data_IF_363248378837
#
_entry.id   IF_363248378837
#
_cell.length_a   1.000
_cell.length_b   1.000
_cell.length_c   1.000
_cell.angle_alpha   90.00
_cell.angle_beta   90.00
_cell.angle_gamma   90.00
#
_symmetry.space_group_name_H-M   'P 1'
#
loop_
_entity.id
_entity.type
_entity.pdbx_description
1 polymer ?
#
# COMPACT_ATOMS: atom_id res chain seq x y z
N UNK A 1 -20.25 1.60 -2.88
CA UNK A 1 -18.81 1.78 -2.26
C UNK A 1 -18.89 1.68 -0.66
N UNK A 2 -18.04 0.36 0.02
CA UNK A 2 -18.45 0.45 1.18
C UNK A 2 -17.31 1.00 1.77
N UNK A 3 -17.45 1.26 2.56
CA UNK A 3 -16.75 2.16 3.89
C UNK A 3 -15.97 1.23 4.74
N UNK A 4 -15.82 -0.15 4.72
CA UNK A 4 -14.86 -0.94 5.56
C UNK A 4 -14.26 -1.62 4.10
N UNK A 5 -13.33 -2.28 4.70
CA UNK A 5 -12.43 -3.35 4.17
C UNK A 5 -12.29 -4.82 5.25
N UNK A 6 -12.30 -5.68 4.52
CA UNK A 6 -11.99 -7.10 5.37
C UNK A 6 -11.02 -7.55 5.68
N UNK A 7 -10.58 -7.80 6.74
CA UNK A 7 -9.12 -8.54 7.23
C UNK A 7 -9.21 -9.80 8.13
N UNK A 8 -8.21 -10.82 7.09
CA UNK A 8 -8.58 -12.39 7.56
C UNK A 8 -7.89 -12.22 9.28
N UNK A 9 -8.19 -13.54 9.67
CA UNK A 9 -7.52 -13.72 10.88
C UNK A 9 -6.40 -14.33 10.86
N UNK A 10 -5.93 -14.65 9.54
CA UNK A 10 -4.62 -15.20 9.28
C UNK A 10 -3.89 -14.05 9.17
N UNK A 11 -3.87 -13.07 9.15
CA UNK A 11 -2.94 -11.90 9.31
C UNK A 11 -2.18 -11.81 10.75
N UNK A 12 -2.61 -12.65 11.78
CA UNK A 12 -1.52 -13.08 12.86
C UNK A 12 -0.49 -13.46 13.02
N UNK A 13 -0.70 -14.73 11.80
CA UNK A 13 0.54 -15.25 11.33
C UNK A 13 1.39 -15.05 10.49
N UNK A 14 0.82 -13.57 9.65
CA UNK A 14 1.67 -13.31 8.96
C UNK A 14 3.32 -12.68 9.69
N UNK A 15 4.20 -12.73 8.87
CA UNK A 15 5.58 -12.77 8.68
C UNK A 15 6.27 -11.39 9.46
N UNK A 16 5.10 -10.15 8.52
CA UNK A 16 5.29 -8.98 8.90
C UNK A 16 4.46 -8.08 10.29
N UNK A 17 3.20 -9.22 10.65
CA UNK A 17 3.06 -8.85 11.92
C UNK A 17 3.21 -8.31 13.03
N UNK A 18 3.86 -8.57 13.73
CA UNK A 18 4.79 -8.02 14.51
C UNK A 18 6.12 -7.12 14.18
N UNK A 19 6.11 -6.79 12.97
CA UNK A 19 7.06 -5.42 12.44
C UNK A 19 5.64 -4.45 12.84
N UNK A 20 6.02 -3.21 13.30
CA UNK A 20 5.05 -2.18 13.45
C UNK A 20 5.07 -1.39 12.62
N UNK A 21 5.87 -0.93 12.20
CA UNK A 21 5.87 -0.04 11.05
C UNK A 21 5.46 -0.64 9.43
N UNK A 22 5.89 -2.02 9.02
CA UNK A 22 5.38 -2.85 7.98
C UNK A 22 3.81 -2.98 7.90
N UNK A 23 3.28 -3.55 9.65
CA UNK A 23 1.82 -3.55 9.12
C UNK A 23 1.20 -2.14 8.93
N UNK A 24 1.84 -1.21 9.98
CA UNK A 24 0.38 -0.08 10.48
C UNK A 24 0.83 0.27 8.74
N UNK A 25 1.70 0.16 7.65
CA UNK A 25 1.69 0.55 6.20
C UNK A 25 0.65 -0.08 5.61
N UNK A 26 1.04 -1.73 5.64
CA UNK A 26 0.07 -2.64 5.18
C UNK A 26 -1.48 -2.06 5.41
N UNK A 27 -1.48 -2.04 5.94
CA UNK A 27 -2.87 -1.67 6.99
C UNK A 27 -3.46 -0.16 5.94
N UNK A 28 -2.68 0.55 6.01
CA UNK A 28 -2.88 1.86 5.12
C UNK A 28 -3.09 1.92 3.85
N UNK A 29 -2.41 1.36 3.22
CA UNK A 29 -2.53 0.79 2.02
C UNK A 29 -3.67 0.17 1.48
N UNK A 30 -3.99 -0.83 2.22
CA UNK A 30 -5.47 -1.43 2.01
C UNK A 30 -6.22 -0.53 2.13
N UNK A 31 -6.59 0.23 3.11
CA UNK A 31 -7.73 1.39 3.05
C UNK A 31 -7.81 2.47 2.23
N UNK A 32 -6.31 3.08 1.71
CA UNK A 32 -6.08 3.81 0.04
C UNK A 32 -6.34 3.05 -0.59
N UNK A 33 -6.37 1.88 -1.18
CA UNK A 33 -6.38 1.40 -2.50
C UNK A 33 -7.78 1.53 -2.64
N UNK A 34 -7.99 1.70 -4.35
CA UNK A 34 -9.49 1.94 -4.93
C UNK A 34 -9.53 0.29 -5.50
N UNK A 35 -11.20 0.08 -4.83
CA UNK A 35 -11.34 -0.97 -4.98
C UNK A 35 -12.35 -1.57 -6.35
N UNK A 36 -12.37 -0.12 -7.24
CA UNK A 36 -12.75 -0.42 -8.53
C UNK A 36 -12.12 0.88 -9.47
N UNK A 37 -11.88 0.46 -10.86
CA UNK A 37 -11.35 0.48 -11.55
C UNK A 37 -11.39 2.69 -11.67
N UNK A 38 -10.16 3.20 -11.52
CA UNK A 38 -10.74 4.88 -11.75
C UNK A 38 -9.70 5.25 -12.80
N UNK A 39 -9.63 6.43 -13.27
CA UNK A 39 -9.06 7.21 -13.92
C UNK A 39 -8.27 8.02 -13.29
N UNK A 40 -6.80 8.78 -13.84
CA UNK A 40 -6.23 9.11 -13.25
C UNK A 40 -5.19 10.13 -14.00
N UNK A 41 -5.61 11.29 -14.82
CA UNK A 41 -4.91 11.97 -15.44
C UNK A 41 -4.61 11.27 -16.90
N UNK A 42 -5.54 10.87 -17.33
CA UNK A 42 -5.38 9.85 -18.49
C UNK A 42 -4.78 8.42 -18.46
N UNK A 43 -4.21 8.21 -17.39
CA UNK A 43 -4.47 6.96 -16.49
C UNK A 43 -5.48 5.91 -16.26
N UNK A 44 -5.44 4.63 -16.97
CA UNK A 44 -5.97 4.17 -15.71
C UNK A 44 -5.95 2.88 -14.66
N UNK A 45 -6.16 3.46 -13.59
CA UNK A 45 -5.60 2.92 -12.05
C UNK A 45 -6.86 1.74 -11.87
N UNK A 46 -6.02 0.98 -12.03
CA UNK A 46 -7.30 -0.49 -12.02
C UNK A 46 -7.03 -0.85 -10.18
N UNK A 47 -8.26 -1.79 -9.94
CA UNK A 47 -8.75 -2.13 -8.86
C UNK A 47 -7.55 -2.67 -8.38
N UNK A 48 -7.38 -2.14 -7.06
CA UNK A 48 -6.42 -2.67 -6.00
C UNK A 48 -5.46 -2.01 -5.75
N UNK A 49 -4.94 -1.14 -6.90
CA UNK A 49 -3.80 0.16 -7.35
C UNK A 49 -4.38 1.37 -6.47
N UNK A 50 -3.68 2.49 -6.44
CA UNK A 50 -3.94 4.08 -6.14
C UNK A 50 -2.23 4.58 -6.32
N UNK A 51 -2.00 6.14 -6.47
CA UNK A 51 -1.23 6.78 -7.11
C UNK A 51 -1.04 7.38 -5.41
N UNK A 52 -0.18 7.25 -5.13
CA UNK A 52 0.80 7.78 -4.26
C UNK A 52 2.18 8.53 -4.14
N UNK A 53 3.21 9.04 -3.02
CA UNK A 53 4.54 9.15 -3.37
C UNK A 53 4.84 8.71 -1.72
N UNK A 54 6.46 8.19 -1.53
CA UNK A 54 6.46 8.27 -0.27
C UNK A 54 6.81 9.50 0.32
N UNK A 55 6.64 10.69 0.44
CA UNK A 55 6.40 11.95 1.22
C UNK A 55 4.69 11.43 1.39
N UNK A 56 3.48 11.38 0.59
CA UNK A 56 2.37 10.97 0.84
C UNK A 56 1.99 10.13 2.02
N UNK A 57 2.90 8.70 1.76
CA UNK A 57 2.09 8.18 2.54
C UNK A 57 3.20 8.66 3.92
N UNK A 58 3.83 9.18 4.24
CA UNK A 58 4.87 9.39 4.73
C UNK A 58 4.14 10.23 6.31
N UNK A 59 3.70 11.21 5.48
CA UNK A 59 2.51 12.44 6.13
C UNK A 59 1.18 11.72 6.56
N UNK A 60 0.40 10.61 5.86
CA UNK A 60 -0.71 10.18 6.24
C UNK A 60 -0.21 8.62 7.49
N UNK A 61 1.20 8.17 7.49
CA UNK A 61 0.76 7.13 8.73
C UNK A 61 1.93 7.66 9.89
N UNK A 62 2.22 8.58 9.60
CA UNK A 62 3.45 9.21 10.69
C UNK A 62 4.57 8.74 10.54
N UNK A 63 5.20 7.72 9.92
CA UNK A 63 5.91 7.46 9.49
C UNK A 63 7.19 7.75 8.94
N UNK A 64 8.86 7.87 9.15
CA UNK A 64 9.88 8.68 8.66
C UNK A 64 9.83 8.21 6.99
N UNK A 65 10.20 8.91 6.12
CA UNK A 65 10.58 8.52 4.44
C UNK A 65 11.57 6.89 4.81
N UNK A 66 12.55 7.13 5.56
CA UNK A 66 13.06 6.25 5.48
C UNK A 66 12.37 4.60 5.82
N UNK A 67 11.57 4.84 6.91
CA UNK A 67 10.79 3.81 7.60
C UNK A 67 9.86 3.02 6.62
N UNK A 68 9.45 4.41 5.13
CA UNK A 68 8.34 4.16 4.19
C UNK A 68 9.02 2.80 3.70
N UNK A 69 10.31 3.59 3.12
CA UNK A 69 11.39 3.08 2.63
C UNK A 69 11.50 1.15 2.93
N UNK A 70 11.95 1.07 3.59
CA UNK A 70 12.05 0.05 4.36
C UNK A 70 10.85 -1.01 4.61
N UNK A 71 9.77 -0.58 4.83
CA UNK A 71 8.39 -1.19 4.76
C UNK A 71 8.18 -1.12 3.47
N UNK A 72 8.59 -0.62 2.37
CA UNK A 72 8.19 -1.30 0.94
C UNK A 72 9.31 -2.12 1.04
N UNK A 73 9.65 -1.93 0.91
CA UNK A 73 11.10 -2.92 0.45
C UNK A 73 10.51 -4.68 0.52
N UNK A 74 9.66 -4.60 2.02
CA UNK A 74 9.75 -6.07 2.53
C UNK A 74 8.43 -6.25 2.20
N UNK A 75 8.04 -5.80 1.94
CA UNK A 75 6.52 -5.56 1.34
C UNK A 75 6.42 -6.39 0.07
N UNK A 76 7.36 -5.63 -0.75
CA UNK A 76 7.37 -6.09 -2.20
C UNK A 76 8.61 -7.10 -2.37
N UNK A 77 9.28 -7.46 -1.57
CA UNK A 77 10.33 -8.81 -1.55
C UNK A 77 9.40 -9.68 -1.18
N UNK A 78 8.09 -9.51 -0.58
CA UNK A 78 7.13 -10.78 -0.06
C UNK A 78 6.15 -10.52 -0.80
N UNK A 79 5.82 -10.02 -2.13
CA UNK A 79 4.91 -9.97 -2.91
C UNK A 79 3.57 -9.31 -2.48
N UNK A 80 3.60 -9.12 -1.10
CA UNK A 80 2.17 -8.31 -0.56
C UNK A 80 1.55 -7.16 -1.98
N UNK A 81 2.10 -6.36 -1.85
CA UNK A 81 2.76 -5.40 -2.88
C UNK A 81 3.56 -5.49 -4.33
N UNK A 82 2.94 -4.38 -5.32
CA UNK A 82 4.03 -3.85 -6.24
C UNK A 82 4.24 -2.79 -6.38
N UNK A 83 5.30 -2.45 -6.84
CA UNK A 83 5.68 -0.72 -6.92
C UNK A 83 6.26 -0.21 -8.28
N UNK A 84 5.24 0.79 -9.44
CA UNK A 84 5.87 0.70 -10.16
C UNK A 84 6.09 2.56 -10.37
N UNK A 85 7.35 2.79 -10.45
CA UNK A 85 7.88 4.37 -10.54
C UNK A 85 7.84 5.31 -11.19
N UNK A 86 7.00 6.70 -11.57
CA UNK A 86 7.63 7.37 -13.00
C UNK A 86 8.07 8.35 -12.05
N UNK A 87 8.59 9.69 -13.03
CA UNK A 87 8.97 10.43 -12.88
C UNK A 87 8.18 11.20 -12.22
N UNK A 88 6.57 11.64 -12.23
CA UNK A 88 5.63 12.08 -11.52
C UNK A 88 4.54 11.52 -10.80
N UNK A 89 5.08 9.82 -10.51
CA UNK A 89 4.08 9.48 -9.21
C UNK A 89 4.88 7.68 -9.10
N UNK A 90 4.16 7.91 -8.16
CA UNK A 90 4.13 6.02 -7.56
C UNK A 90 2.90 5.27 -8.06
N UNK A 91 3.16 3.74 -8.64
CA UNK A 91 1.63 3.52 -9.01
C UNK A 91 1.87 2.51 -7.81
N UNK A 92 0.72 2.20 -6.69
CA UNK A 92 1.30 0.97 -5.99
C UNK A 92 0.19 0.24 -5.81
N UNK A 93 0.02 -1.19 -6.10
CA UNK A 93 -0.97 -2.03 -6.33
C UNK A 93 -0.57 -3.39 -5.30
N UNK A 94 -1.52 -3.40 -4.71
CA UNK A 94 -1.83 -4.19 -3.85
C UNK A 94 -1.83 -6.02 -4.52
N UNK A 95 -0.90 -6.79 -4.11
CA UNK A 95 -1.52 -8.08 -4.57
C UNK A 95 -2.18 -9.10 -3.87
N UNK A 96 -1.71 -9.58 -2.52
CA UNK A 96 -2.37 -10.30 -1.98
C UNK A 96 -2.71 -9.59 -0.45
N UNK A 97 -3.91 -10.05 0.27
CA UNK A 97 -4.04 -9.74 1.46
C UNK A 97 -5.14 -10.96 2.06
#
# INVERSE_FOLDING_TARGET
>A
MSGFITLHRKLLEWEWYSDINTKTLFIHLLLKANWEDKNWRGINVKRGSFITSYDALSKETKLTIQQIRTSIFKLTKTQEINIQTTNKFTLLTIVKW
#
